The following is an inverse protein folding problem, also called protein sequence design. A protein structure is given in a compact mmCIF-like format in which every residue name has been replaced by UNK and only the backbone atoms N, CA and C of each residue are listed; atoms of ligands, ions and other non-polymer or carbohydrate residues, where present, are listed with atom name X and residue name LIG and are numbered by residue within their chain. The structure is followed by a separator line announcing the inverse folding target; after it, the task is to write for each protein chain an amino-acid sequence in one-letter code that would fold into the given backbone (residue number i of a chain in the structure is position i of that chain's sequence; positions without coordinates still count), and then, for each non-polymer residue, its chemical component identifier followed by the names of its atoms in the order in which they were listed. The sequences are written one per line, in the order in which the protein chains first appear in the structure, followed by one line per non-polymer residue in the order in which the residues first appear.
data_IF_636972883138
#
_entry.id   IF_636972883138
#
_cell.length_a   1.000
_cell.length_b   1.000
_cell.length_c   1.000
_cell.angle_alpha   90.00
_cell.angle_beta   90.00
_cell.angle_gamma   90.00
#
_symmetry.space_group_name_H-M   'P 1'
#
loop_
_entity.id
_entity.type
_entity.pdbx_description
1 polymer ?
#
# COMPACT_ATOMS: atom_id res chain seq x y z
N UNK A 1 27.12 -12.46 10.44
CA UNK A 1 25.93 -12.11 11.14
C UNK A 1 24.63 -12.00 9.46
N UNK A 2 23.74 -12.09 9.07
CA UNK A 2 23.33 -12.53 7.39
C UNK A 2 22.08 -11.48 8.65
N UNK A 3 22.41 -10.69 9.05
CA UNK A 3 20.99 -9.05 9.27
C UNK A 3 19.58 -9.04 8.46
N UNK A 4 19.84 -9.02 6.97
CA UNK A 4 18.74 -8.89 5.95
C UNK A 4 18.31 -10.42 6.22
N UNK A 5 18.71 -10.97 6.10
CA UNK A 5 17.81 -13.12 5.53
C UNK A 5 17.35 -12.94 7.08
N UNK A 6 17.61 -12.41 8.44
CA UNK A 6 17.12 -12.63 9.60
C UNK A 6 15.75 -12.00 9.19
N UNK A 7 15.98 -10.34 9.06
CA UNK A 7 14.65 -9.65 9.08
C UNK A 7 13.89 -10.00 8.26
N UNK A 8 14.37 -10.70 6.64
CA UNK A 8 13.78 -11.20 5.72
C UNK A 8 12.81 -12.31 6.17
N UNK A 9 12.85 -13.26 7.38
CA UNK A 9 12.10 -14.24 7.90
C UNK A 9 10.71 -13.63 8.63
N UNK A 10 10.76 -12.23 9.20
CA UNK A 10 9.77 -11.94 9.74
C UNK A 10 9.03 -11.24 8.81
N UNK A 11 7.58 -11.77 8.64
CA UNK A 11 6.16 -11.31 7.72
C UNK A 11 6.75 -9.37 8.08
N UNK A 12 6.78 -9.23 7.24
CA UNK A 12 6.87 -7.35 7.07
C UNK A 12 7.99 -6.87 7.46
N UNK A 13 9.18 -7.80 8.08
CA UNK A 13 10.21 -7.50 8.69
C UNK A 13 10.85 -5.72 8.12
N UNK A 14 11.10 -5.90 7.06
CA UNK A 14 11.32 -4.50 6.39
C UNK A 14 10.86 -3.28 6.79
N UNK A 15 9.24 -3.43 7.20
CA UNK A 15 8.75 -2.36 7.57
C UNK A 15 8.83 -2.31 8.90
N UNK A 16 8.56 -3.37 9.92
CA UNK A 16 8.42 -3.81 11.23
C UNK A 16 9.67 -3.55 12.25
N UNK A 17 10.88 -3.68 11.28
CA UNK A 17 11.79 -3.70 12.21
C UNK A 17 12.62 -2.10 12.07
N UNK A 18 12.41 -1.54 10.67
CA UNK A 18 12.94 -0.42 10.94
C UNK A 18 12.07 1.07 11.41
N UNK A 19 10.53 0.35 11.76
CA UNK A 19 9.26 1.24 12.26
C UNK A 19 9.84 1.18 13.97
N UNK A 20 9.65 0.22 14.44
CA UNK A 20 9.95 0.00 16.33
C UNK A 20 11.35 0.60 16.35
N UNK A 21 12.41 0.28 15.19
CA UNK A 21 13.98 0.87 15.73
C UNK A 21 13.58 2.64 15.79
N UNK A 22 12.69 2.80 15.01
CA UNK A 22 12.78 4.38 15.22
C UNK A 22 11.72 4.75 16.40
N UNK A 23 10.23 4.20 16.14
CA UNK A 23 10.03 4.80 17.60
C UNK A 23 10.82 4.51 18.86
N UNK A 24 11.47 3.61 18.90
CA UNK A 24 12.52 3.42 20.63
C UNK A 24 13.84 4.43 20.50
N UNK A 25 14.23 4.84 19.01
CA UNK A 25 15.07 6.03 19.41
C UNK A 25 14.17 7.18 19.89
N UNK A 26 13.11 7.41 18.86
CA UNK A 26 12.53 8.88 19.40
C UNK A 26 11.92 8.52 21.16
N UNK A 27 11.27 7.26 21.70
CA UNK A 27 11.36 6.86 23.03
C UNK A 27 12.40 7.49 23.88
N UNK A 28 13.43 6.76 23.55
CA UNK A 28 14.50 6.77 24.68
C UNK A 28 15.32 7.89 24.53
N UNK A 29 15.19 8.82 23.03
CA UNK A 29 15.83 9.95 23.05
C UNK A 29 15.35 10.79 21.97
N UNK A 30 14.47 11.54 22.31
CA UNK A 30 13.26 12.24 21.72
C UNK A 30 14.15 13.75 20.89
N UNK A 31 15.49 13.71 22.02
CA UNK A 31 15.77 15.42 20.71
C UNK A 31 17.37 14.57 20.66
N UNK A 32 17.37 13.37 19.88
CA UNK A 32 18.44 12.99 19.40
C UNK A 32 18.55 13.78 17.92
N UNK A 33 17.36 14.32 17.30
CA UNK A 33 17.43 14.63 15.88
C UNK A 33 18.40 16.44 16.12
N UNK A 34 18.22 17.34 17.41
CA UNK A 34 18.69 18.55 17.84
C UNK A 34 20.14 17.80 18.12
N UNK A 35 20.82 17.02 18.84
CA UNK A 35 22.10 16.67 18.91
C UNK A 35 22.64 16.39 17.87
N UNK A 36 22.07 15.51 16.87
CA UNK A 36 22.65 15.26 15.60
C UNK A 36 23.12 16.48 14.51
N UNK A 37 21.96 17.09 14.39
CA UNK A 37 21.82 18.61 13.51
C UNK A 37 22.08 18.28 12.22
N UNK A 38 22.52 18.74 11.22
CA UNK A 38 22.76 18.33 10.02
C UNK A 38 22.22 17.44 9.25
N UNK A 39 22.68 16.56 8.30
CA UNK A 39 22.43 15.54 7.86
C UNK A 39 21.14 14.26 8.54
N UNK A 40 21.66 14.09 9.66
CA UNK A 40 21.35 12.77 10.42
C UNK A 40 20.22 13.52 11.26
N UNK A 41 20.01 14.69 12.04
CA UNK A 41 18.99 16.04 11.98
C UNK A 41 17.63 15.46 11.50
N UNK A 42 18.39 16.11 10.22
CA UNK A 42 17.57 16.24 8.71
C UNK A 42 16.58 15.31 8.64
N UNK A 43 17.29 14.06 8.88
CA UNK A 43 16.92 12.68 8.14
C UNK A 43 15.89 12.11 9.19
N UNK A 44 15.91 12.33 10.45
CA UNK A 44 15.24 12.22 11.91
C UNK A 44 13.99 12.93 11.67
N UNK A 45 13.90 13.95 11.24
CA UNK A 45 12.79 14.96 11.36
C UNK A 45 11.72 15.13 10.06
N UNK A 46 12.41 14.63 8.51
CA UNK A 46 11.93 14.84 7.21
C UNK A 46 12.89 13.60 6.58
N UNK A 47 11.33 12.93 6.49
CA UNK A 47 11.62 11.81 5.25
C UNK A 47 11.72 12.09 3.84
N UNK A 48 11.17 13.56 3.47
CA UNK A 48 10.71 14.34 2.11
C UNK A 48 11.79 13.97 0.96
N UNK A 49 12.79 13.96 1.02
CA UNK A 49 14.31 13.84 -0.07
C UNK A 49 14.15 12.10 -0.23
N UNK A 50 13.50 11.19 0.98
CA UNK A 50 13.67 9.69 0.70
C UNK A 50 12.64 9.44 0.01
N UNK A 51 11.22 10.23 0.78
CA UNK A 51 10.16 9.91 -0.41
C UNK A 51 10.02 10.06 -1.86
N UNK A 52 10.78 11.38 -2.17
CA UNK A 52 11.29 11.55 -3.44
C UNK A 52 11.52 10.48 -4.36
N UNK A 53 12.57 10.17 -3.76
CA UNK A 53 13.24 8.95 -4.41
C UNK A 53 12.40 7.89 -4.26
N UNK A 54 11.67 7.10 -3.30
CA UNK A 54 11.34 6.40 -3.49
C UNK A 54 9.88 6.35 -4.10
N UNK A 55 9.05 7.79 -4.52
CA UNK A 55 8.09 7.20 -5.40
C UNK A 55 8.21 7.67 -6.38
N UNK A 56 9.65 8.19 -7.01
CA UNK A 56 10.40 7.71 -8.17
C UNK A 56 10.76 6.65 -8.97
N UNK A 57 11.28 5.77 -8.05
CA UNK A 57 11.43 4.13 -7.80
C UNK A 57 10.16 3.38 -8.07
N UNK A 58 8.76 3.88 -7.10
CA UNK A 58 7.63 3.25 -7.56
C UNK A 58 6.94 3.02 -8.85
N UNK A 59 7.37 4.82 -9.20
CA UNK A 59 7.07 4.92 -10.56
C UNK A 59 7.46 4.10 -11.83
N UNK A 60 8.90 4.41 -11.67
CA UNK A 60 10.02 3.65 -12.45
C UNK A 60 9.53 2.15 -12.30
N UNK A 61 8.63 1.18 -11.61
CA UNK A 61 8.74 0.09 -11.45
C UNK A 61 7.37 -0.30 -12.38
N UNK A 62 7.27 0.75 -12.24
CA UNK A 62 5.33 0.46 -13.56
C UNK A 62 6.16 0.40 -15.30
N UNK A 63 5.18 -0.57 -15.80
CA UNK A 63 5.16 -0.77 -17.33
C UNK A 63 3.85 -0.49 -17.73
N UNK A 64 3.43 0.28 -18.24
CA UNK A 64 2.72 0.74 -19.07
C UNK A 64 1.66 -0.18 -20.13
N UNK A 65 3.15 -0.21 -20.82
CA UNK A 65 3.03 -0.83 -22.20
C UNK A 65 3.16 -2.86 -21.97
N UNK A 66 2.92 -3.32 -20.86
CA UNK A 66 2.60 -4.76 -21.03
C UNK A 66 1.47 -4.89 -20.93
N UNK A 67 0.01 -4.53 -21.65
CA UNK A 67 -1.13 -5.20 -21.78
C UNK A 67 -1.68 -5.42 -22.41
N UNK A 68 -1.76 -6.92 -22.78
CA UNK A 68 -2.80 -6.98 -23.68
C UNK A 68 -4.45 -7.16 -23.35
N UNK A 69 -5.16 -7.38 -24.01
CA UNK A 69 -6.47 -6.90 -23.91
C UNK A 69 -7.59 -7.77 -22.47
N UNK A 70 -7.17 -8.67 -22.26
CA UNK A 70 -7.83 -9.31 -20.93
C UNK A 70 -6.97 -9.07 -20.02
N UNK A 71 -5.74 -9.27 -20.09
CA UNK A 71 -4.51 -8.68 -18.88
C UNK A 71 -5.08 -7.19 -18.36
N UNK A 72 -5.03 -6.63 -19.52
CA UNK A 72 -5.32 -4.93 -19.03
C UNK A 72 -7.18 -4.54 -18.49
N UNK A 73 -8.17 -5.82 -19.06
CA UNK A 73 -9.37 -6.03 -18.16
C UNK A 73 -9.14 -6.56 -16.61
N UNK A 74 -8.67 -7.69 -16.59
CA UNK A 74 -7.95 -8.00 -15.57
C UNK A 74 -7.08 -6.99 -14.52
N UNK A 75 -6.41 -6.39 -14.78
CA UNK A 75 -5.47 -5.11 -13.92
C UNK A 75 -6.42 -3.95 -13.85
N UNK A 76 -7.63 -3.89 -14.65
CA UNK A 76 -8.71 -2.63 -14.72
C UNK A 76 -9.57 -3.04 -13.31
N UNK A 77 -10.18 -4.46 -13.77
CA UNK A 77 -11.05 -4.64 -12.45
C UNK A 77 -10.61 -4.72 -11.18
N UNK A 78 -9.53 -5.23 -10.92
CA UNK A 78 -9.01 -5.32 -9.29
C UNK A 78 -8.02 -4.21 -9.12
N UNK A 79 -7.83 -3.34 -10.09
CA UNK A 79 -7.62 -1.46 -9.43
C UNK A 79 -8.51 -1.52 -9.11
N UNK A 80 -9.46 -0.70 -10.40
CA UNK A 80 -10.50 -0.32 -10.17
C UNK A 80 -11.49 -0.45 -8.72
N UNK A 81 -12.01 -1.71 -9.20
CA UNK A 81 -12.64 -2.39 -7.93
C UNK A 81 -11.93 -1.71 -7.00
N UNK A 82 -10.88 -1.82 -6.77
CA UNK A 82 -10.36 -2.07 -5.41
C UNK A 82 -10.55 -0.11 -4.94
N UNK A 83 -10.40 0.54 -5.77
CA UNK A 83 -10.54 2.18 -5.79
C UNK A 83 -11.84 2.48 -5.43
N UNK A 84 -12.84 1.74 -6.28
CA UNK A 84 -14.32 2.06 -5.67
C UNK A 84 -14.27 1.80 -4.46
N UNK A 85 -14.03 0.22 -3.79
CA UNK A 85 -14.15 -0.09 -2.73
C UNK A 85 -13.50 1.16 -1.67
N UNK A 86 -12.51 1.60 -1.75
CA UNK A 86 -11.82 2.94 -0.63
C UNK A 86 -13.10 3.63 -0.84
N UNK A 87 -13.49 4.42 -2.14
CA UNK A 87 -14.23 5.66 -2.50
C UNK A 87 -15.63 5.32 -1.85
N UNK A 88 -16.04 4.10 -1.80
CA UNK A 88 -17.27 4.07 -0.85
C UNK A 88 -17.29 3.94 0.32
N UNK A 89 -15.96 3.41 1.06
CA UNK A 89 -15.77 3.51 2.32
C UNK A 89 -15.68 4.94 2.84
N UNK A 90 -14.81 5.92 1.96
CA UNK A 90 -14.31 7.27 2.37
C UNK A 90 -15.24 7.92 2.55
N UNK A 91 -16.47 7.99 0.72
CA UNK A 91 -17.88 8.65 1.35
C UNK A 91 -18.73 8.03 2.45
N UNK A 92 -18.89 7.02 2.71
CA UNK A 92 -19.78 6.25 4.13
C UNK A 92 -18.93 6.74 5.39
N UNK A 93 -17.95 6.56 5.49
CA UNK A 93 -17.40 6.44 6.71
C UNK A 93 -17.20 8.47 6.64
N UNK A 94 -16.25 9.10 6.00
CA UNK A 94 -16.44 10.58 5.44
C UNK A 94 -17.76 11.30 6.11
N UNK A 95 -18.87 10.52 6.16
CA UNK A 95 -20.06 11.52 6.52
C UNK A 95 -20.23 11.11 7.94
N UNK A 96 -20.11 9.49 8.37
CA UNK A 96 -20.21 9.40 9.80
C UNK A 96 -18.94 9.44 11.10
N UNK A 97 -17.70 9.30 10.47
CA UNK A 97 -16.82 9.33 11.47
C UNK A 97 -16.71 10.91 12.04
N UNK A 98 -16.45 11.18 12.97
CA UNK A 98 -15.64 12.31 13.79
C UNK A 98 -14.47 13.15 12.64
N UNK A 99 -14.45 13.99 12.66
CA UNK A 99 -13.19 15.01 11.65
C UNK A 99 -11.87 14.57 12.49
N UNK A 100 -11.74 14.51 13.80
CA UNK A 100 -11.02 13.60 14.84
C UNK A 100 -10.93 12.42 14.66
N UNK A 101 -11.48 11.50 14.10
CA UNK A 101 -11.66 10.00 14.47
C UNK A 101 -12.15 9.51 15.97
N UNK A 102 -12.22 8.30 15.30
CA UNK A 102 -12.93 7.93 17.00
C UNK A 102 -12.30 7.99 18.24
N UNK A 103 -12.76 8.43 19.16
CA UNK A 103 -11.37 8.78 20.66
C UNK A 103 -11.70 7.88 21.63
N UNK A 104 -12.62 6.67 21.50
CA UNK A 104 -12.86 5.85 22.74
C UNK A 104 -13.19 4.34 21.89
N UNK A 105 -13.01 3.62 22.71
CA UNK A 105 -13.44 1.25 22.09
C UNK A 105 -12.64 0.95 21.54
N UNK A 106 -13.06 0.07 20.59
CA UNK A 106 -12.52 -1.24 19.93
C UNK A 106 -11.50 -0.46 18.68
N UNK A 107 -12.59 1.12 18.44
CA UNK A 107 -12.18 1.18 17.13
C UNK A 107 -11.17 2.94 17.34
N UNK A 108 -10.76 3.40 18.65
CA UNK A 108 -9.89 3.93 18.91
C UNK A 108 -9.36 4.72 18.03
N UNK A 109 -8.85 6.13 17.04
CA UNK A 109 -8.13 6.17 16.28
C UNK A 109 -8.49 6.04 15.01
N UNK A 110 -9.11 5.33 14.39
CA UNK A 110 -10.09 5.33 13.28
C UNK A 110 -10.72 6.23 12.74
N UNK A 111 -10.06 6.71 11.50
CA UNK A 111 -10.85 8.20 10.73
C UNK A 111 -10.06 7.58 9.36
N UNK A 112 -11.57 8.72 8.75
CA UNK A 112 -11.24 8.25 7.40
C UNK A 112 -10.20 8.57 6.51
N UNK A 113 -9.10 9.38 6.91
CA UNK A 113 -7.99 8.82 6.19
C UNK A 113 -7.23 7.50 6.35
N UNK A 114 -7.38 7.44 7.92
CA UNK A 114 -6.79 5.56 8.05
C UNK A 114 -7.24 4.66 7.10
N UNK A 115 -8.55 4.67 7.04
CA UNK A 115 -9.55 3.89 6.25
C UNK A 115 -9.12 3.89 4.93
N UNK A 116 -9.25 5.17 4.49
CA UNK A 116 -9.31 5.13 2.75
C UNK A 116 -7.90 5.08 2.53
N UNK A 117 -6.52 5.03 3.47
CA UNK A 117 -5.08 4.66 2.86
C UNK A 117 -4.99 3.31 3.15
N UNK A 118 -5.41 2.38 4.04
CA UNK A 118 -5.45 1.10 4.48
C UNK A 118 -5.78 0.56 2.89
N UNK A 119 -7.23 1.35 2.48
CA UNK A 119 -7.82 0.47 1.19
C UNK A 119 -7.54 0.31 0.12
N UNK A 120 -6.72 2.13 -0.41
CA UNK A 120 -6.96 2.32 -1.51
C UNK A 120 -5.12 2.00 -1.99
N UNK A 121 -4.17 1.60 -1.13
CA UNK A 121 -3.15 0.95 -1.83
C UNK A 121 -2.83 -0.39 -1.56
N UNK A 122 -3.08 -1.23 -2.38
CA UNK A 122 -1.82 -2.30 -2.73
C UNK A 122 -0.43 -2.71 -2.61
N UNK A 123 -0.22 -3.80 -1.90
CA UNK A 123 1.29 -4.26 -1.81
C UNK A 123 1.67 -4.80 -3.20
N UNK A 124 2.36 -4.34 -4.12
CA UNK A 124 2.34 -5.36 -5.17
C UNK A 124 3.45 -6.08 -5.80
N UNK A 125 4.94 -5.61 -4.01
CA UNK A 125 5.83 -6.60 -4.45
C UNK A 125 5.69 -8.25 -3.43
N UNK A 126 4.38 -8.10 -2.97
CA UNK A 126 3.93 -8.78 -2.07
C UNK A 126 2.51 -9.68 -3.18
N UNK A 127 2.07 -9.15 -3.80
CA UNK A 127 0.89 -9.63 -5.48
C UNK A 127 1.85 -10.77 -5.92
N UNK A 128 2.67 -10.05 -6.69
CA UNK A 128 3.97 -11.12 -7.20
C UNK A 128 4.53 -11.84 -6.04
N UNK A 129 4.84 -12.13 -5.44
CA UNK A 129 5.29 -12.75 -4.79
C UNK A 129 4.79 -14.38 -4.34
N UNK A 130 3.03 -14.30 -3.82
CA UNK A 130 2.60 -15.02 -3.57
C UNK A 130 1.32 -15.40 -4.88
N UNK A 131 1.73 -15.38 -5.37
CA UNK A 131 0.89 -15.43 -7.47
C UNK A 131 1.72 -16.83 -7.59
N UNK A 132 1.53 -18.13 -7.76
CA UNK A 132 2.45 -19.16 -8.23
C UNK A 132 2.72 -18.77 -9.49
N UNK A 133 3.92 -19.99 -9.73
CA UNK A 133 4.69 -19.65 -11.27
C UNK A 133 3.32 -20.54 -11.89
N UNK A 134 3.14 -19.96 -13.33
CA UNK A 134 2.67 -20.40 -14.04
C UNK A 134 1.27 -19.65 -14.66
N UNK A 135 1.05 -18.31 -13.79
CA UNK A 135 -0.12 -18.03 -13.71
C UNK A 135 0.15 -16.66 -14.18
N UNK A 136 0.26 -16.14 -15.52
CA UNK A 136 0.87 -15.54 -16.17
C UNK A 136 -0.41 -14.39 -16.58
N UNK A 137 -1.05 -14.92 -16.89
CA UNK A 137 -2.48 -13.92 -16.56
C UNK A 137 -2.84 -12.70 -15.74
N UNK A 138 -2.40 -12.92 -14.42
CA UNK A 138 -2.37 -12.57 -13.07
C UNK A 138 -1.09 -11.97 -12.39
N UNK A 139 0.00 -12.29 -13.03
CA UNK A 139 1.00 -11.73 -13.17
C UNK A 139 1.04 -10.53 -13.97
N UNK A 140 0.77 -10.67 -15.16
CA UNK A 140 1.03 -9.27 -16.15
C UNK A 140 -0.20 -8.35 -15.54
N UNK A 141 -1.10 -8.57 -14.76
CA UNK A 141 -1.91 -7.95 -14.20
C UNK A 141 -1.61 -6.36 -13.18
N UNK A 142 -0.03 -6.95 -12.67
CA UNK A 142 0.86 -6.51 -12.12
C UNK A 142 1.18 -5.05 -12.42
N UNK A 143 1.45 -4.34 -13.61
CA UNK A 143 1.37 -3.02 -13.88
C UNK A 143 0.30 -2.65 -13.39
N UNK A 144 -1.02 -2.54 -13.71
CA UNK A 144 -1.82 -2.09 -13.19
C UNK A 144 -2.25 -2.01 -11.59
N UNK A 145 -1.80 -2.95 -11.07
CA UNK A 145 -1.95 -2.99 -9.78
C UNK A 145 -0.45 -1.98 -8.63
N UNK A 146 0.42 -2.12 -9.14
CA UNK A 146 1.53 -1.18 -9.07
C UNK A 146 1.43 0.02 -8.73
N UNK A 147 0.53 0.82 -9.77
CA UNK A 147 0.08 2.37 -10.17
C UNK A 147 -0.84 2.95 -8.85
N UNK A 148 -1.42 1.63 -7.95
CA UNK A 148 -1.67 2.30 -6.57
C UNK A 148 -0.55 2.66 -5.29
N UNK A 149 -0.02 2.32 -6.03
CA UNK A 149 1.16 2.26 -4.90
C UNK A 149 1.89 3.93 -4.52
N UNK A 150 1.28 4.31 -3.31
CA UNK A 150 1.48 5.90 -3.34
C UNK A 150 0.34 6.85 -2.95
N UNK A 151 0.01 7.97 -2.89
CA UNK A 151 -0.66 8.83 -2.25
C UNK A 151 -1.79 9.18 -2.93
N UNK A 152 -1.04 9.58 -4.26
CA UNK A 152 -2.30 9.91 -5.48
C UNK A 152 -3.64 9.34 -5.09
N UNK A 153 -3.60 8.19 -5.54
CA UNK A 153 -5.35 7.47 -5.59
C UNK A 153 -5.96 7.83 -3.80
N UNK A 154 -5.56 7.70 -2.39
CA UNK A 154 -5.86 8.09 -1.49
C UNK A 154 -6.02 9.72 -1.26
N UNK A 155 -5.44 10.59 -2.00
CA UNK A 155 -5.60 11.78 -1.83
C UNK A 155 -7.05 12.08 -3.17
N UNK A 156 -6.90 11.13 -4.35
CA UNK A 156 -7.75 11.77 -4.91
C UNK A 156 -9.12 11.54 -4.43
N UNK A 157 -9.59 10.04 -3.42
CA UNK A 157 -10.80 9.52 -3.15
C UNK A 157 -11.13 10.76 -1.80
N UNK A 158 -9.99 10.95 -1.09
CA UNK A 158 -10.09 11.74 0.01
C UNK A 158 -10.80 13.01 -0.65
N UNK A 159 -10.31 13.48 -2.07
CA UNK A 159 -10.92 14.98 -2.49
C UNK A 159 -12.42 15.05 -2.62
N UNK A 160 -12.48 13.59 -3.54
CA UNK A 160 -14.31 13.04 -3.81
C UNK A 160 -14.54 12.80 -2.62
N UNK A 161 -14.16 13.07 -1.24
CA UNK A 161 -15.24 12.33 0.01
C UNK A 161 -15.39 14.21 0.58
N UNK A 162 -14.37 14.94 0.00
CA UNK A 162 -14.68 16.70 0.26
C UNK A 162 -13.63 16.89 1.02
N UNK A 163 -12.28 16.50 0.84
CA UNK A 163 -11.12 17.31 1.28
C UNK A 163 -10.18 18.33 0.25
N UNK A 164 -10.21 19.14 0.77
CA UNK A 164 -9.32 20.05 -0.32
C UNK A 164 -7.91 20.09 0.12
N UNK A 165 -7.01 20.07 -0.98
CA UNK A 165 -5.32 20.14 -1.43
C UNK A 165 -5.13 21.13 -2.30
N UNK A 166 -4.38 21.96 -1.96
CA UNK A 166 -3.39 22.84 -2.47
C UNK A 166 -3.28 22.43 -3.89
N UNK A 167 -3.27 23.08 -4.78
CA UNK A 167 -2.72 22.57 -6.40
C UNK A 167 -1.22 22.10 -6.50
N UNK A 168 -0.53 23.07 -5.98
CA UNK A 168 1.03 23.07 -5.96
C UNK A 168 1.77 21.89 -4.86
N UNK A 169 0.43 21.49 -4.18
CA UNK A 169 0.97 20.44 -3.36
C UNK A 169 1.00 19.28 -3.55
N UNK A 170 -0.78 19.39 -4.74
CA UNK A 170 -0.78 17.52 -4.89
C UNK A 170 0.17 17.31 -6.28
N UNK A 171 0.99 18.53 -7.05
CA UNK A 171 1.84 18.62 -8.10
C UNK A 171 3.12 18.31 -7.58
N UNK A 172 3.72 18.96 -6.20
CA UNK A 172 4.69 18.32 -5.56
C UNK A 172 4.70 16.74 -5.63
N UNK A 173 3.64 16.17 -4.43
CA UNK A 173 3.80 14.75 -4.16
C UNK A 173 3.91 13.94 -5.30
N UNK A 174 3.01 14.12 -6.33
CA UNK A 174 2.97 13.17 -7.43
C UNK A 174 4.56 13.62 -8.69
N UNK A 175 4.77 14.07 -8.61
CA UNK A 175 5.81 14.60 -9.90
C UNK A 175 6.77 13.95 -9.82
N UNK A 176 7.74 12.81 -8.49
CA UNK A 176 8.57 12.10 -8.09
C UNK A 176 7.70 10.94 -8.78
N UNK A 177 6.61 10.42 -8.42
CA UNK A 177 5.99 9.52 -9.19
C UNK A 177 5.89 9.47 -11.16
N UNK A 178 5.46 10.98 -10.90
CA UNK A 178 4.86 11.15 -12.45
C UNK A 178 6.16 10.59 -13.60
N UNK A 179 7.20 11.45 -13.04
CA UNK A 179 8.99 11.48 -13.33
C UNK A 179 9.32 9.97 -13.36
N UNK A 180 8.89 9.57 -12.56
CA UNK A 180 9.68 7.67 -12.37
C UNK A 180 9.15 7.05 -13.62
N UNK A 181 7.27 7.07 -13.51
CA UNK A 181 6.34 6.47 -14.33
C UNK A 181 6.68 6.97 -15.87
N UNK A 182 6.99 7.85 -16.13
CA UNK A 182 7.62 8.49 -17.83
C UNK A 182 8.95 7.67 -18.13
N UNK A 183 9.74 7.58 -17.26
CA UNK A 183 10.88 7.53 -17.19
C UNK A 183 11.19 5.63 -17.20
N UNK A 184 10.33 5.00 -16.80
CA UNK A 184 10.17 3.46 -16.54
C UNK A 184 8.99 2.53 -17.63
N UNK A 185 8.51 3.34 -18.34
CA UNK A 185 7.17 3.24 -19.39
C UNK A 185 8.47 3.42 -20.89
N UNK A 186 9.18 4.61 -20.96
CA UNK A 186 9.91 4.91 -21.88
C UNK A 186 11.29 4.09 -22.55
N UNK A 187 11.67 3.84 -21.40
CA UNK A 187 13.00 3.27 -20.93
C UNK A 187 13.52 2.08 -20.31
N UNK A 188 13.62 1.20 -20.47
CA UNK A 188 13.85 -0.24 -19.90
C UNK A 188 14.93 -0.36 -18.77
N UNK A 189 15.85 0.42 -19.54
CA UNK A 189 16.93 0.51 -18.66
C UNK A 189 17.19 1.26 -17.32
N UNK A 190 16.35 2.44 -17.73
CA UNK A 190 15.35 3.47 -16.29
C UNK A 190 14.78 2.34 -15.51
N UNK A 191 13.90 1.60 -15.55
CA UNK A 191 12.97 0.74 -14.94
C UNK A 191 13.65 -0.18 -14.23
N UNK A 192 14.87 -0.84 -14.90
CA UNK A 192 15.46 -1.89 -14.55
C UNK A 192 16.66 -1.58 -13.35
N UNK A 193 16.94 -0.26 -13.47
CA UNK A 193 18.08 0.57 -12.51
C UNK A 193 17.06 0.99 -11.55
N UNK A 194 15.94 1.48 -11.68
CA UNK A 194 15.41 2.21 -10.50
C UNK A 194 14.05 1.05 -9.88
N UNK A 195 13.63 0.50 -10.40
CA UNK A 195 12.33 -0.48 -9.69
C UNK A 195 13.02 -1.23 -8.26
N UNK A 196 14.62 -1.57 -7.96
CA UNK A 196 15.06 -2.47 -6.76
C UNK A 196 15.20 -1.22 -5.51
N UNK A 197 15.43 -0.26 -6.18
CA UNK A 197 15.20 1.31 -5.35
C UNK A 197 13.75 1.17 -4.32
N UNK A 198 12.88 0.99 -5.05
CA UNK A 198 11.57 0.62 -3.66
C UNK A 198 11.76 -0.07 -2.55
N UNK A 199 12.47 -1.51 -2.93
CA UNK A 199 12.99 -1.99 -1.78
C UNK A 199 14.06 -2.00 -0.72
N UNK A 200 15.23 -1.08 -1.69
CA UNK A 200 16.15 -0.42 -0.83
C UNK A 200 15.46 1.21 -0.03
N UNK A 201 14.97 1.70 -0.32
CA UNK A 201 14.45 2.78 0.16
C UNK A 201 13.10 2.76 1.55
N UNK A 202 12.43 1.48 1.46
CA UNK A 202 11.82 1.22 2.23
C UNK A 202 12.22 1.32 3.23
N UNK A 203 13.43 0.79 4.23
CA UNK A 203 13.42 0.69 5.55
C UNK A 203 14.19 2.13 5.91
N UNK A 204 14.50 3.09 5.07
CA UNK A 204 15.10 4.37 5.49
C UNK A 204 13.52 5.38 5.42
N UNK A 205 12.98 5.33 4.91
CA UNK A 205 12.21 6.36 5.46
C UNK A 205 10.75 5.64 6.30
N UNK A 206 10.59 4.19 6.04
CA UNK A 206 10.22 3.59 7.61
C UNK A 206 10.69 3.29 8.66
N UNK A 207 12.23 3.76 8.78
CA UNK A 207 12.90 4.21 10.19
C UNK A 207 12.82 5.65 10.41
N UNK A 208 12.58 6.82 9.70
CA UNK A 208 12.10 8.12 10.07
C UNK A 208 11.10 8.63 10.15
N UNK A 209 10.11 7.91 9.88
CA UNK A 209 8.77 7.50 9.86
C UNK A 209 8.72 7.51 11.30
N UNK A 210 8.87 5.72 12.04
CA UNK A 210 9.23 5.50 13.34
C UNK A 210 9.32 6.48 14.30
N UNK A 211 10.65 7.18 13.73
CA UNK A 211 10.79 8.36 14.79
C UNK A 211 10.32 9.40 15.43
N UNK A 212 8.63 9.56 14.28
CA UNK A 212 7.96 10.50 14.87
C UNK A 212 6.61 9.61 15.57
N UNK A 213 6.80 8.72 15.56
CA UNK A 213 5.60 8.11 16.84
C UNK A 213 6.21 7.25 17.82
N UNK A 214 5.31 7.58 18.82
CA UNK A 214 5.76 6.81 20.03
C UNK A 214 4.86 5.05 20.42
N UNK A 215 5.61 4.63 21.15
CA UNK A 215 4.83 3.16 21.96
C UNK A 215 3.42 3.43 22.02
N UNK A 216 2.88 4.72 23.27
CA UNK A 216 1.40 4.78 23.58
C UNK A 216 0.75 4.88 22.52
N UNK A 217 1.19 5.58 21.16
CA UNK A 217 -0.01 5.77 19.86
C UNK A 217 0.08 4.23 19.60
N UNK A 218 1.48 3.47 19.09
CA UNK A 218 1.43 2.03 18.36
C UNK A 218 0.41 1.25 19.34
N UNK A 219 0.48 1.53 20.48
CA UNK A 219 -0.33 0.50 21.22
C UNK A 219 -1.86 0.82 21.56
N UNK A 220 -1.84 2.21 21.79
CA UNK A 220 -3.22 2.67 21.08
C UNK A 220 -4.00 1.87 20.22
N UNK A 221 -3.76 2.33 18.98
CA UNK A 221 -3.55 2.26 17.70
C UNK A 221 -3.76 0.70 17.23
N UNK A 222 -3.29 -0.35 18.04
CA UNK A 222 -2.60 -1.61 17.60
C UNK A 222 -4.03 -2.40 17.22
N UNK A 223 -4.92 -2.49 18.30
CA UNK A 223 -5.68 -3.34 17.98
C UNK A 223 -7.47 -3.04 17.09
N UNK A 224 -7.08 -1.34 16.84
CA UNK A 224 -7.71 -0.63 15.63
C UNK A 224 -7.40 -0.74 14.15
N UNK A 225 -5.93 -1.01 14.40
CA UNK A 225 -5.47 -1.36 13.25
C UNK A 225 -5.37 -3.03 12.46
N UNK A 226 -5.40 -3.83 13.64
CA UNK A 226 -5.22 -5.29 13.08
C UNK A 226 -6.54 -5.07 12.48
N UNK A 227 -7.92 -5.11 13.23
CA UNK A 227 -9.47 -4.93 12.89
C UNK A 227 -9.57 -4.17 11.20
N UNK A 228 -9.02 -3.00 11.11
CA UNK A 228 -8.71 -2.61 10.02
C UNK A 228 -8.02 -3.29 9.05
N UNK A 229 -7.09 -3.56 9.25
CA UNK A 229 -6.10 -4.76 8.55
C UNK A 229 -6.60 -6.20 7.84
N UNK A 230 -7.83 -6.62 9.22
CA UNK A 230 -8.59 -7.84 8.60
C UNK A 230 -9.61 -7.39 7.71
N UNK A 231 -10.12 -6.55 8.08
CA UNK A 231 -11.40 -5.47 7.15
C UNK A 231 -10.56 -4.96 5.72
N UNK A 232 -9.67 -4.84 5.08
CA UNK A 232 -9.02 -5.09 4.42
C UNK A 232 -8.99 -6.13 3.22
N UNK A 233 -8.52 -7.30 3.71
CA UNK A 233 -8.27 -8.81 3.65
C UNK A 233 -9.54 -8.91 3.10
N UNK A 234 -10.38 -9.06 4.02
CA UNK A 234 -11.80 -9.86 4.20
C UNK A 234 -12.71 -8.93 3.00
N UNK A 235 -12.73 -7.86 3.03
CA UNK A 235 -13.60 -6.54 2.39
C UNK A 235 -13.12 -6.52 0.65
N UNK A 236 -11.85 -6.32 0.78
CA UNK A 236 -11.13 -6.04 -0.98
C UNK A 236 -10.96 -7.49 -1.13
N UNK A 237 -10.46 -8.45 -0.91
CA UNK A 237 -10.06 -10.04 -1.19
C UNK A 237 -11.60 -10.52 -1.80
N UNK A 238 -12.33 -10.63 -0.84
CA UNK A 238 -13.60 -11.37 -0.85
C UNK A 238 -14.41 -10.11 -2.41
N UNK A 239 -14.64 -9.15 -2.41
CA UNK A 239 -15.38 -8.73 -3.01
C UNK A 239 -14.49 -8.82 -4.50
N UNK A 240 -13.38 -8.76 -4.65
CA UNK A 240 -12.18 -8.42 -5.89
C UNK A 240 -12.38 -9.63 -6.82
N UNK A 241 -11.85 -10.52 -5.85
CA UNK A 241 -12.02 -12.35 -6.30
C UNK A 241 -13.79 -12.66 -6.74
N UNK A 242 -14.99 -11.94 -5.90
CA UNK A 242 -16.02 -12.45 -6.33
C UNK A 242 -16.15 -11.83 -7.94
N UNK A 243 -15.69 -10.61 -8.33
CA UNK A 243 -15.56 -10.12 -9.45
C UNK A 243 -14.94 -10.70 -10.36
N UNK A 244 -13.63 -11.36 -10.30
CA UNK A 244 -12.79 -11.02 -10.76
C UNK A 244 -13.36 -13.33 -11.49
N UNK A 245 -13.90 -13.65 -10.26
CA UNK A 245 -14.83 -15.15 -11.06
C UNK A 245 -16.54 -14.63 -11.84
N UNK A 246 -16.59 -13.93 -11.38
CA UNK A 246 -18.01 -13.37 -12.22
C UNK A 246 -18.14 -12.56 -13.25
N UNK A 247 -17.12 -11.35 -13.56
CA UNK A 247 -16.97 -10.96 -14.76
C UNK A 247 -16.03 -11.08 -15.49
N UNK A 248 -14.86 -11.79 -14.90
CA UNK A 248 -13.59 -12.03 -15.72
C UNK A 248 -13.50 -13.91 -16.66
N UNK A 249 -14.50 -14.62 -15.55
CA UNK A 249 -14.96 -15.87 -15.41
C UNK A 249 -13.07 -16.93 -15.30
N UNK A 250 -12.59 -16.19 -14.48
CA UNK A 250 -11.38 -16.65 -13.71
C UNK A 250 -11.72 -17.25 -12.52
N UNK A 251 -10.57 -17.20 -11.65
CA UNK A 251 -10.88 -18.12 -10.67
C UNK A 251 -10.71 -17.69 -9.01
N UNK A 252 -10.51 -16.46 -9.40
CA UNK A 252 -10.72 -15.44 -8.16
C UNK A 252 -9.65 -15.34 -7.30
N UNK A 253 -8.11 -15.57 -7.71
CA UNK A 253 -7.09 -16.41 -7.11
C UNK A 253 -6.61 -14.60 -6.73
N UNK A 254 -5.97 -14.22 -7.58
CA UNK A 254 -5.74 -12.44 -8.14
C UNK A 254 -6.30 -11.65 -7.29
N UNK A 255 -7.47 -11.80 -7.03
CA UNK A 255 -8.54 -10.78 -6.47
C UNK A 255 -8.37 -11.08 -5.14
N UNK A 256 -8.06 -11.97 -3.83
CA UNK A 256 -7.62 -12.52 -2.45
C UNK A 256 -6.00 -11.72 -2.69
N UNK A 257 -4.95 -12.35 -3.77
CA UNK A 257 -3.75 -11.81 -3.48
C UNK A 257 -3.12 -10.63 -3.84
N UNK A 258 -4.39 -9.53 -4.19
CA UNK A 258 -4.54 -7.82 -4.06
C UNK A 258 -4.84 -7.43 -2.97
N UNK A 259 -5.68 -8.30 -1.71
CA UNK A 259 -6.15 -7.58 -0.79
C UNK A 259 -5.00 -6.87 0.57
N UNK A 260 -4.13 -6.75 -0.14
CA UNK A 260 -2.82 -6.40 0.80
C UNK A 260 -2.80 -4.68 1.23
N UNK A 261 -2.85 -4.69 2.24
CA UNK A 261 -1.88 -2.46 2.35
C UNK A 261 -0.34 -2.35 1.91
N UNK A 262 -0.13 -1.46 1.34
CA UNK A 262 1.11 -1.25 0.79
C UNK A 262 2.16 -0.82 1.86
N UNK A 263 3.41 -1.39 2.00
CA UNK A 263 4.08 -0.48 2.61
C UNK A 263 3.98 0.82 2.74
N UNK A 264 4.82 1.23 1.33
CA UNK A 264 4.12 2.87 1.40
C UNK A 264 2.78 3.32 1.97
N UNK A 265 2.15 2.59 2.48
CA UNK A 265 0.78 3.12 2.68
C UNK A 265 1.19 4.01 4.14
N UNK A 266 1.83 3.42 4.43
CA UNK A 266 2.44 4.01 6.24
C UNK A 266 2.98 5.22 6.50
N UNK A 267 3.69 5.59 4.98
CA UNK A 267 4.08 7.50 4.99
C UNK A 267 2.61 8.32 4.61
N UNK A 268 1.42 7.90 4.00
CA UNK A 268 0.49 9.03 3.10
C UNK A 268 -0.07 9.30 4.30
N UNK A 269 -0.39 8.66 5.51
CA UNK A 269 -1.07 9.82 6.15
C UNK A 269 -0.18 11.15 6.78
N UNK A 270 0.76 10.96 7.26
CA UNK A 270 1.70 11.83 7.06
C UNK A 270 1.64 13.07 6.13
N UNK A 271 2.17 12.33 4.79
CA UNK A 271 2.09 13.25 3.60
C UNK A 271 0.93 14.21 3.55
N UNK A 272 -0.17 13.19 3.50
CA UNK A 272 -0.64 14.06 3.42
C UNK A 272 -1.92 15.05 4.61
N UNK A 273 -1.41 14.82 5.80
CA UNK A 273 -1.44 16.10 7.07
C UNK A 273 -0.82 17.08 6.55
N UNK A 274 0.58 17.14 5.98
CA UNK A 274 1.52 17.86 6.09
C UNK A 274 0.84 19.03 4.57
N UNK A 275 0.38 18.47 3.75
CA UNK A 275 -0.74 19.36 2.56
C UNK A 275 -2.44 19.77 3.17
N UNK A 276 -2.64 19.34 4.16
CA UNK A 276 -3.89 19.75 4.21
C UNK A 276 -4.48 19.69 5.82
N UNK A 277 -4.19 20.97 6.36
CA UNK A 277 -4.31 20.68 7.74
C UNK A 277 -5.91 20.21 8.41
N UNK A 278 -6.28 19.95 7.63
CA UNK A 278 -7.66 18.83 7.90
C UNK A 278 -7.33 17.66 8.57
N UNK A 279 -6.35 16.91 8.38
CA UNK A 279 -6.42 16.03 8.37
C UNK A 279 -4.49 15.56 9.76
N UNK A 280 -4.15 16.85 10.06
CA UNK A 280 -3.37 17.14 11.40
C UNK A 280 -3.61 16.22 12.78
N UNK A 281 -5.25 16.46 13.13
CA UNK A 281 -5.30 15.75 14.87
C UNK A 281 -5.21 14.41 14.70
N UNK A 282 -5.24 13.77 12.90
CA UNK A 282 -5.67 12.32 13.03
C UNK A 282 -4.50 11.40 12.65
N UNK A 283 -3.25 12.14 12.10
CA UNK A 283 -2.08 12.12 11.41
C UNK A 283 -1.35 10.83 11.99
N UNK A 284 -0.86 11.24 12.93
CA UNK A 284 -0.29 10.15 13.53
C UNK A 284 -1.03 8.43 14.37
N UNK A 285 -2.53 8.64 14.59
CA UNK A 285 -2.75 7.46 14.25
C UNK A 285 -3.47 6.77 13.65
N UNK A 286 -3.61 7.45 12.37
CA UNK A 286 -3.69 6.68 10.48
C UNK A 286 -2.46 6.13 10.54
N UNK A 287 -1.43 6.57 10.83
CA UNK A 287 0.10 6.08 10.48
C UNK A 287 -0.16 4.89 11.32
N UNK A 288 -0.07 5.19 12.67
CA UNK A 288 -0.22 3.78 13.29
C UNK A 288 -0.76 2.50 13.02
N UNK A 289 -2.28 2.85 12.71
CA UNK A 289 -3.32 1.87 12.11
C UNK A 289 -2.93 1.79 10.71
N UNK A 290 -2.49 2.43 9.95
CA UNK A 290 -2.24 1.98 8.45
C UNK A 290 -0.86 0.80 8.88
N UNK A 291 0.48 1.56 9.62
CA UNK A 291 1.31 0.59 9.77
C UNK A 291 1.09 -0.98 10.47
N UNK A 292 0.08 -0.89 11.72
CA UNK A 292 -0.60 -2.48 11.71
C UNK A 292 -1.27 -3.32 10.48
N UNK A 293 -2.18 -2.32 9.84
CA UNK A 293 -2.49 -3.13 8.66
C UNK A 293 -2.12 -3.65 7.80
N UNK A 294 -1.04 -2.86 7.64
CA UNK A 294 0.66 -3.54 6.11
C UNK A 294 0.95 -4.73 7.09
N UNK A 295 1.13 -5.18 8.42
CA UNK A 295 1.73 -6.00 8.86
C UNK A 295 0.33 -7.30 8.88
N UNK A 296 -0.33 -6.92 9.74
CA UNK A 296 -1.67 -7.64 9.42
C UNK A 296 -1.89 -8.22 7.94
N UNK A 297 -1.92 -7.53 7.37
CA UNK A 297 -2.37 -7.92 5.88
C UNK A 297 -1.09 -8.56 5.10
N UNK A 298 0.12 -8.12 5.41
CA UNK A 298 1.40 -9.16 4.68
C UNK A 298 1.21 -10.71 5.86
N UNK A 299 0.46 -10.60 6.54
CA UNK A 299 0.37 -12.95 7.20
C UNK A 299 -0.84 -12.99 6.28
N UNK A 300 -1.95 -12.23 6.91
CA UNK A 300 -3.48 -12.72 6.06
C UNK A 300 -3.18 -13.36 4.71
N UNK A 301 -2.86 -12.00 3.82
CA UNK A 301 -3.41 -12.73 2.39
C UNK A 301 -2.46 -13.72 1.77
N UNK A 302 -1.18 -14.04 1.74
CA UNK A 302 -0.97 -15.24 1.30
C UNK A 302 -1.52 -16.60 1.68
N UNK A 303 -2.36 -16.30 3.23
CA UNK A 303 -2.80 -17.54 3.96
C UNK A 303 -4.29 -17.57 3.24
N UNK A 304 -4.96 -16.45 3.30
CA UNK A 304 -6.19 -16.65 2.35
C UNK A 304 -5.78 -16.66 1.08
N UNK A 305 -4.80 -16.03 0.31
CA UNK A 305 -4.40 -16.55 -1.39
C UNK A 305 -4.16 -18.19 -1.88
N UNK A 306 -3.62 -18.34 -0.24
CA UNK A 306 -3.19 -20.00 -0.41
C UNK A 306 -4.19 -20.75 -0.37
N UNK A 307 -5.76 -20.73 0.37
CA UNK A 307 -6.62 -21.03 0.32
C UNK A 307 -7.48 -21.32 -1.15
N UNK A 308 -7.41 -19.76 -1.24
CA UNK A 308 -8.47 -19.55 -2.45
C UNK A 308 -8.31 -20.51 -3.38
N UNK A 309 -6.29 -20.80 -3.84
CA UNK A 309 -5.55 -21.13 -4.94
C UNK A 309 -6.16 -22.85 -4.94
N UNK A 310 -6.18 -23.54 -3.27
CA UNK A 310 -6.67 -24.96 -2.99
C UNK A 310 -8.14 -25.34 -3.64
N UNK A 311 -9.26 -24.25 -3.32
CA UNK A 311 -10.36 -24.30 -3.99
C UNK A 311 -10.78 -23.97 -4.96
N UNK A 312 -9.75 -23.25 -5.77
CA UNK A 312 -9.47 -23.46 -7.77
C UNK A 312 -9.42 -24.31 -8.11
N UNK A 313 -8.40 -24.92 -7.07
CA UNK A 313 -7.75 -26.54 -7.58
C UNK A 313 -8.70 -27.44 -7.63
N UNK A 314 -9.46 -27.54 -6.29
CA UNK A 314 -10.31 -28.56 -5.88
C UNK A 314 -12.11 -28.59 -7.14
N UNK A 315 -11.74 -27.54 -7.85
CA UNK A 315 -13.13 -26.91 -8.72
C UNK A 315 -12.88 -27.38 -9.83
N UNK A 316 -11.48 -27.22 -10.27
CA UNK A 316 -10.59 -27.38 -11.66
C UNK A 316 -11.40 -25.79 -12.41
N UNK A 317 -11.37 -24.54 -11.61
CA UNK A 317 -11.48 -23.14 -11.89
C UNK A 317 -10.44 -23.03 -12.79
N UNK A 318 -10.25 -22.48 -14.40
CA UNK A 318 -9.32 -21.55 -14.89
C UNK A 318 -8.91 -20.24 -14.52
N UNK A 319 -7.76 -19.99 -14.05
CA UNK A 319 -7.08 -18.31 -14.33
C UNK A 319 -7.35 -17.75 -15.42
N UNK A 320 -7.59 -18.10 -16.24
CA UNK A 320 -8.36 -17.51 -17.45
C UNK A 320 -9.97 -18.02 -18.62
N UNK A 321 -10.43 -17.64 -19.01
CA UNK A 321 -11.17 -18.07 -19.79
C UNK A 321 -10.55 -18.80 -20.99
N UNK A 322 -11.15 -20.26 -21.02
CA UNK A 322 -10.47 -21.02 -21.99
C UNK A 322 -10.05 -20.27 -23.71
N UNK A 323 -10.97 -19.52 -24.09
CA UNK A 323 -10.64 -18.76 -25.30
C UNK A 323 -9.45 -17.96 -25.62
N UNK A 324 -9.50 -17.22 -24.32
CA UNK A 324 -8.39 -16.81 -23.73
C UNK A 324 -6.79 -17.46 -23.75
N UNK A 325 -7.19 -18.75 -23.15
CA UNK A 325 -5.59 -19.65 -22.83
C UNK A 325 -5.56 -20.01 -24.38
N UNK A 326 -6.14 -20.20 -25.39
CA UNK A 326 -5.71 -20.64 -26.24
C UNK A 326 -5.07 -20.35 -27.48
N UNK A 327 -5.26 -18.44 -27.04
CA UNK A 327 -4.83 -17.33 -27.75
C UNK A 327 -2.97 -17.32 -27.69
N UNK A 328 -2.79 -17.55 -26.71
CA UNK A 328 -1.03 -17.67 -26.04
C UNK A 328 -0.47 -19.44 -26.76
N UNK A 329 -1.46 -19.92 -27.07
CA UNK A 329 -0.35 -21.20 -27.32
C UNK A 329 -0.66 -21.35 -28.75
N UNK A 330 -0.85 -20.31 -29.50
CA UNK A 330 -0.36 -19.78 -31.38
C UNK A 330 0.28 -19.24 -31.29
#
# INVERSE_FOLDING_TARGET
MKIEKTIAKIPGGNIIVPLLAGTLLNTLWPTAHEYFGGVTGAYLTGSSAVLFCFFFCVGASVNLNASGGYIAKKGLLLSGGRLLIALALGLILGAILPAEGIQSGLLTGVSTLAVVTAFSQTNGGLYVSIIPEGREYDLAAFPMIAIQSGPFFTMLILGLTGASFPFGSIVSTLLPFALGLIGGTLDSDVRDKYAPGVGILIPFFIFALGYTLNFKTIFQAGLSGVIVGVAVVLVTGGLLSFLDIKWLGSDGVAGWAQSSTAGAAVAVPAVIAGISEQFQPVAESATAIVATSVIVTAILTPLVTSWARKQAEKKNLPEAPAEVLKEVKK
#
